data_IF_781653847234
#
_entry.id   IF_781653847234
#
_cell.length_a   1.000
_cell.length_b   1.000
_cell.length_c   1.000
_cell.angle_alpha   90.00
_cell.angle_beta   90.00
_cell.angle_gamma   90.00
#
_symmetry.space_group_name_H-M   'P 1'
#
loop_
_entity.id
_entity.type
_entity.pdbx_description
1 polymer ?
#
# COMPACT_ATOMS: atom_id res chain seq x y z
N UNK A 1 5.08 -9.42 17.04
CA UNK A 1 6.46 -8.12 17.49
C UNK A 1 7.55 -8.81 16.47
N UNK A 2 8.05 -9.88 16.63
CA UNK A 2 9.30 -10.39 15.60
C UNK A 2 9.01 -10.37 14.55
N UNK A 3 7.47 -10.81 14.03
CA UNK A 3 7.41 -10.86 12.28
C UNK A 3 7.21 -10.10 11.72
N UNK A 4 7.00 -8.36 12.68
CA UNK A 4 7.04 -6.77 12.10
C UNK A 4 8.44 -7.00 11.83
N UNK A 5 9.20 -7.19 12.83
CA UNK A 5 10.44 -6.07 12.49
C UNK A 5 11.39 -7.31 11.72
N UNK A 6 11.30 -8.51 11.43
CA UNK A 6 11.76 -9.44 10.23
C UNK A 6 11.33 -8.70 9.29
N UNK A 7 9.84 -8.80 9.03
CA UNK A 7 9.71 -7.74 7.83
C UNK A 7 10.13 -6.73 7.42
N UNK A 8 10.23 -5.85 7.88
CA UNK A 8 10.57 -4.35 7.90
C UNK A 8 12.33 -4.51 7.53
N UNK A 9 12.80 -5.46 8.17
CA UNK A 9 14.44 -5.75 8.03
C UNK A 9 14.20 -6.29 6.38
N UNK A 10 13.37 -7.05 5.81
CA UNK A 10 13.65 -7.70 4.62
C UNK A 10 13.21 -6.51 3.92
N UNK A 11 12.03 -5.85 4.27
CA UNK A 11 11.78 -4.52 3.15
C UNK A 11 13.00 -3.62 2.80
N UNK A 12 13.64 -3.25 3.90
CA UNK A 12 14.84 -2.10 3.85
C UNK A 12 15.92 -3.28 2.35
N UNK A 13 16.52 -4.17 3.11
CA UNK A 13 17.03 -5.27 2.23
C UNK A 13 17.14 -5.14 1.13
N UNK A 14 15.48 -5.41 0.32
CA UNK A 14 14.48 -5.56 -0.61
C UNK A 14 15.38 -3.96 -1.69
N UNK A 15 14.65 -3.11 -0.66
CA UNK A 15 14.68 -1.64 -1.43
C UNK A 15 16.11 -1.08 -1.78
N UNK A 16 17.54 -1.72 -0.74
CA UNK A 16 18.81 -1.22 -0.63
C UNK A 16 19.27 -2.05 -2.55
N UNK A 17 19.08 -3.66 -2.40
CA UNK A 17 18.73 -4.18 -3.71
C UNK A 17 18.64 -3.59 -5.31
N UNK A 18 17.55 -2.86 -4.73
CA UNK A 18 16.73 -2.16 -5.80
C UNK A 18 17.67 -0.66 -6.23
N UNK A 19 18.55 -0.28 -5.05
CA UNK A 19 19.41 0.65 -5.14
C UNK A 19 18.57 1.99 -4.42
N UNK A 20 17.67 1.82 -3.63
CA UNK A 20 16.71 3.10 -2.92
C UNK A 20 17.77 3.09 -1.54
N UNK A 21 17.88 4.53 -1.31
CA UNK A 21 18.70 4.40 -0.17
C UNK A 21 18.40 4.52 1.33
N UNK A 22 19.06 4.13 2.43
CA UNK A 22 18.11 3.62 3.93
C UNK A 22 17.33 4.51 4.28
N UNK A 23 17.62 5.98 4.06
CA UNK A 23 16.76 7.27 4.31
C UNK A 23 15.33 7.42 3.84
N UNK A 24 15.11 6.90 1.92
CA UNK A 24 14.07 6.92 1.62
C UNK A 24 12.57 6.07 1.86
N UNK A 25 12.93 5.48 2.91
CA UNK A 25 11.99 4.36 3.89
C UNK A 25 11.49 4.91 4.90
N UNK A 26 9.88 4.83 5.15
CA UNK A 26 9.83 5.15 5.95
C UNK A 26 8.47 4.41 6.56
N UNK A 27 8.14 3.80 7.54
CA UNK A 27 7.16 2.87 7.98
C UNK A 27 6.29 3.84 9.06
N UNK A 28 5.23 3.63 8.22
CA UNK A 28 3.95 4.28 9.04
C UNK A 28 3.40 3.27 10.49
N UNK A 29 4.32 1.98 10.48
CA UNK A 29 3.66 0.94 11.82
C UNK A 29 1.91 0.88 11.70
N UNK A 30 1.00 1.24 10.97
CA UNK A 30 -0.17 0.96 10.80
C UNK A 30 -0.54 -0.92 10.78
N UNK A 31 -1.56 -1.24 11.57
CA UNK A 31 -1.81 -2.42 11.50
C UNK A 31 -2.21 -3.27 10.44
N UNK A 32 -1.23 -4.59 10.19
CA UNK A 32 -1.82 -5.30 8.77
C UNK A 32 -3.62 -5.89 9.61
N UNK A 33 -4.18 -5.99 8.19
CA UNK A 33 -5.67 -6.51 8.23
C UNK A 33 -6.11 -5.38 8.69
N UNK A 34 -6.12 -4.07 9.12
CA UNK A 34 -6.88 -3.17 9.69
C UNK A 34 -6.99 -1.76 9.17
N UNK A 35 -6.59 -1.61 8.10
CA UNK A 35 -6.55 -0.42 7.24
C UNK A 35 -7.93 0.25 6.94
N UNK A 36 -8.74 -1.20 6.27
CA UNK A 36 -10.08 -0.69 5.80
C UNK A 36 -11.15 -0.73 6.74
N UNK A 37 -11.04 -0.95 7.98
CA UNK A 37 -11.72 -0.58 9.20
C UNK A 37 -11.33 0.47 9.81
N UNK A 38 -10.36 1.27 9.41
CA UNK A 38 -9.55 2.79 10.25
C UNK A 38 -10.71 3.55 8.87
N UNK A 39 -10.71 3.55 7.90
CA UNK A 39 -11.18 3.92 6.81
C UNK A 39 -13.25 4.60 7.37
N UNK A 40 -13.80 3.56 8.40
CA UNK A 40 -14.97 3.32 8.84
C UNK A 40 -15.30 3.41 10.63
N UNK A 41 -14.89 2.37 10.89
CA UNK A 41 -15.19 1.99 12.54
C UNK A 41 -14.16 2.82 13.20
N UNK A 42 -12.59 2.77 12.66
CA UNK A 42 -11.93 3.58 14.05
C UNK A 42 -11.29 4.54 13.40
N UNK A 43 -12.13 5.66 12.99
CA UNK A 43 -11.89 7.06 12.56
C UNK A 43 -10.90 7.75 13.21
N UNK A 44 -11.97 8.57 14.35
CA UNK A 44 -11.92 9.61 15.25
C UNK A 44 -10.89 9.61 16.09
N UNK A 45 -10.74 10.78 17.08
CA UNK A 45 -10.59 10.41 18.51
C UNK A 45 -11.43 10.03 19.37
N UNK A 46 -12.92 10.66 18.42
CA UNK A 46 -14.24 10.36 19.37
C UNK A 46 -15.02 9.05 19.36
N UNK A 47 -13.81 7.81 18.98
CA UNK A 47 -13.80 6.40 19.10
C UNK A 47 -12.45 6.04 19.72
N UNK A 48 -12.53 5.03 19.68
CA UNK A 48 -11.67 4.09 20.20
C UNK A 48 -10.42 3.77 19.05
N UNK A 49 -9.16 3.67 19.53
CA UNK A 49 -8.44 3.44 18.41
C UNK A 49 -8.39 2.09 18.27
N UNK A 50 -8.02 1.33 17.11
CA UNK A 50 -8.27 0.20 16.51
C UNK A 50 -7.05 -0.78 17.09
N UNK A 51 -7.28 -1.58 17.82
CA UNK A 51 -6.19 -2.80 18.37
C UNK A 51 -6.14 -3.69 17.98
N UNK A 52 -4.41 -3.77 17.78
CA UNK A 52 -4.40 -4.54 16.80
C UNK A 52 -4.02 -6.10 17.30
N UNK A 53 -4.84 -6.90 16.97
CA UNK A 53 -5.05 -8.83 17.20
C UNK A 53 -3.85 -9.34 17.26
N UNK A 54 -2.72 -9.01 16.26
CA UNK A 54 -1.07 -9.26 16.30
C UNK A 54 0.05 -8.57 17.36
N UNK A 55 -0.51 -7.49 17.62
CA UNK A 55 0.76 -7.14 18.42
C UNK A 55 -0.21 -6.39 19.74
N UNK A 56 -1.45 -6.43 20.15
CA UNK A 56 -2.09 -5.75 21.09
C UNK A 56 -1.87 -3.95 21.19
N UNK A 57 -1.49 -3.73 20.21
CA UNK A 57 -1.41 -2.28 20.33
C UNK A 57 -2.23 -1.22 19.83
N UNK A 58 -2.35 -0.10 20.24
CA UNK A 58 -3.29 0.55 19.51
C UNK A 58 -2.47 2.13 18.93
N UNK A 59 -1.44 1.69 18.78
CA UNK A 59 -0.06 2.72 17.96
C UNK A 59 0.67 2.08 17.45
N UNK A 60 1.54 3.16 16.62
CA UNK A 60 2.87 2.71 15.94
C UNK A 60 3.95 2.85 16.67
N UNK A 61 5.46 2.14 17.03
CA UNK A 61 6.37 2.77 17.77
C UNK A 61 6.79 4.50 17.52
N UNK A 62 7.37 4.66 18.54
CA UNK A 62 7.75 6.56 18.29
C UNK A 62 8.60 5.97 17.27
N UNK A 63 9.76 5.61 16.65
CA UNK A 63 10.56 5.46 15.44
C UNK A 63 9.48 5.67 13.99
N UNK A 64 8.40 5.31 13.98
CA UNK A 64 7.37 5.21 12.65
C UNK A 64 6.31 5.97 12.91
N UNK A 65 6.43 7.04 13.98
CA UNK A 65 5.65 8.28 14.24
C UNK A 65 5.75 9.50 13.17
N UNK A 66 5.00 10.29 12.01
CA UNK A 66 5.64 11.62 11.66
C UNK A 66 4.85 12.40 12.72
N UNK A 67 3.52 12.06 12.76
CA UNK A 67 2.51 13.50 13.49
C UNK A 67 2.33 12.99 14.85
N UNK A 68 3.35 13.71 15.75
CA UNK A 68 3.06 13.49 17.34
C UNK A 68 1.72 12.66 17.60
N UNK A 69 2.08 11.90 18.81
CA UNK A 69 0.11 11.62 19.08
C UNK A 69 -0.50 10.50 18.36
N UNK A 70 0.09 9.76 17.26
CA UNK A 70 -0.50 9.08 16.31
C UNK A 70 -0.93 8.16 17.16
N UNK A 71 -2.12 7.43 16.82
CA UNK A 71 -2.27 5.92 16.76
C UNK A 71 -3.12 5.28 15.61
N UNK A 72 -3.79 4.08 16.03
CA UNK A 72 -4.53 3.30 14.82
C UNK A 72 -5.68 3.75 14.47
N UNK A 73 -5.83 5.28 13.87
CA UNK A 73 -6.92 5.82 13.77
C UNK A 73 -7.46 6.44 12.50
N UNK A 74 -8.04 6.13 11.30
CA UNK A 74 -8.24 6.80 10.16
C UNK A 74 -7.66 8.24 10.06
N UNK A 75 -7.86 8.98 10.54
CA UNK A 75 -7.82 10.29 10.51
C UNK A 75 -6.00 10.47 10.92
N UNK A 76 -5.38 10.16 11.91
CA UNK A 76 -4.12 9.98 12.01
C UNK A 76 -3.04 9.42 11.15
N UNK A 77 -3.97 8.23 10.35
CA UNK A 77 -3.04 8.05 9.07
C UNK A 77 -2.95 8.86 8.29
N UNK A 78 -4.45 9.61 7.57
CA UNK A 78 -4.15 10.60 6.44
C UNK A 78 -3.37 11.93 7.01
N UNK A 79 -3.48 12.12 8.28
CA UNK A 79 -2.43 13.31 8.68
C UNK A 79 -0.93 13.37 8.37
N UNK A 80 -1.09 11.72 8.70
CA UNK A 80 0.55 11.42 8.28
C UNK A 80 0.92 11.12 7.16
N UNK A 81 0.03 10.86 6.09
CA UNK A 81 0.26 10.70 4.74
C UNK A 81 0.52 11.93 4.30
N UNK A 82 -0.50 13.04 4.83
CA UNK A 82 -0.72 14.29 4.28
C UNK A 82 1.07 14.79 4.49
N UNK A 83 1.29 15.03 5.53
CA UNK A 83 2.46 15.40 6.30
C UNK A 83 4.28 14.95 5.26
N UNK A 84 3.86 13.24 5.08
CA UNK A 84 5.05 13.03 4.42
C UNK A 84 4.88 13.28 2.71
N UNK A 85 3.51 13.55 2.44
CA UNK A 85 3.51 14.09 0.84
C UNK A 85 3.99 15.56 0.88
N UNK A 86 3.27 16.40 1.49
CA UNK A 86 3.72 17.86 1.95
C UNK A 86 5.03 17.57 1.95
N UNK A 87 5.54 17.22 2.97
CA UNK A 87 7.23 17.36 3.38
C UNK A 87 7.98 17.04 2.16
N UNK A 88 7.82 16.01 1.38
CA UNK A 88 8.30 15.07 0.34
C UNK A 88 8.28 16.14 -1.22
N UNK A 89 6.83 16.24 -1.10
CA UNK A 89 6.18 17.10 -2.45
C UNK A 89 6.83 16.46 -3.90
N UNK A 90 5.90 15.24 -3.53
CA UNK A 90 6.32 14.60 -4.45
C UNK A 90 5.97 14.79 -6.66
N UNK A 91 6.61 14.41 -7.31
CA UNK A 91 5.95 14.89 -8.53
C UNK A 91 5.10 13.89 -9.16
N UNK A 92 5.29 12.62 -8.62
CA UNK A 92 4.98 11.32 -8.77
C UNK A 92 4.25 10.31 -7.64
N UNK A 93 3.51 10.27 -7.72
CA UNK A 93 3.01 8.62 -6.68
C UNK A 93 2.28 7.72 -6.98
N UNK A 94 2.61 6.70 -7.01
CA UNK A 94 2.43 5.02 -7.23
C UNK A 94 1.91 4.72 -6.12
N UNK A 95 0.19 4.18 -6.26
CA UNK A 95 -0.56 3.31 -5.07
C UNK A 95 -1.14 2.02 -5.49
N UNK A 96 -1.72 1.41 -5.09
CA UNK A 96 -2.08 0.29 -5.13
C UNK A 96 -3.66 0.85 -5.79
N UNK A 97 -4.18 -0.09 -7.15
CA UNK A 97 -5.51 0.21 -7.17
C UNK A 97 -6.61 0.24 -5.88
N UNK A 98 -8.10 1.05 -6.38
CA UNK A 98 -8.94 0.68 -5.52
C UNK A 98 -9.67 -0.61 -5.60
N UNK A 99 -9.63 -1.24 -7.16
CA UNK A 99 -10.22 -2.56 -7.16
C UNK A 99 -9.00 -3.78 -7.02
N UNK A 100 -8.06 -3.41 -6.41
CA UNK A 100 -7.40 -4.43 -5.37
C UNK A 100 -7.78 -5.57 -4.39
N UNK A 101 -7.44 -6.80 -4.72
CA UNK A 101 -9.13 -7.53 -3.94
C UNK A 101 -7.96 -8.15 -2.92
N UNK A 102 -6.67 -7.41 -1.65
CA UNK A 102 -6.68 -7.32 -0.88
C UNK A 102 -7.04 -5.87 -0.02
N UNK A 103 -7.68 -6.35 0.93
CA UNK A 103 -8.25 -4.75 1.55
C UNK A 103 -7.64 -3.98 2.30
N UNK A 104 -6.68 -4.41 2.97
CA UNK A 104 -5.07 -3.02 2.80
C UNK A 104 -4.55 -2.50 1.82
N UNK A 105 -4.26 -3.20 0.97
CA UNK A 105 -3.89 -2.23 -0.57
C UNK A 105 -5.24 -1.60 -1.44
N UNK A 106 -6.51 -2.06 -1.48
CA UNK A 106 -7.46 -0.87 -1.73
C UNK A 106 -7.53 -0.26 -1.11
N UNK A 107 -7.73 0.02 0.42
CA UNK A 107 -7.79 0.78 1.58
C UNK A 107 -6.76 1.80 1.46
N UNK A 108 -5.35 1.55 1.15
CA UNK A 108 -3.93 2.37 0.54
C UNK A 108 -4.49 3.61 -0.19
N UNK A 109 -5.38 3.23 -1.13
CA UNK A 109 -5.93 4.16 -2.30
C UNK A 109 -6.31 5.10 -1.80
N UNK A 110 -7.68 5.15 -0.81
CA UNK A 110 -8.07 5.50 -0.41
C UNK A 110 -7.91 6.54 0.57
N UNK A 111 -6.74 6.44 1.37
CA UNK A 111 -5.88 7.00 2.31
C UNK A 111 -5.20 7.72 1.62
N UNK A 112 -4.42 7.60 0.40
CA UNK A 112 -3.73 8.58 -0.27
C UNK A 112 -4.82 9.66 -0.54
N UNK A 113 -5.58 8.86 -1.70
CA UNK A 113 -6.93 10.48 -1.88
C UNK A 113 -7.09 11.34 -1.00
N UNK A 114 -7.09 10.79 0.18
CA UNK A 114 -7.91 11.55 1.18
C UNK A 114 -6.65 12.22 1.49
N UNK A 115 -5.45 12.04 1.97
CA UNK A 115 -4.59 12.92 1.73
C UNK A 115 -4.12 13.72 0.99
N UNK A 116 -3.95 13.60 -0.40
CA UNK A 116 -3.89 14.11 -1.30
C UNK A 116 -4.86 15.55 -0.96
N UNK A 117 -6.14 15.67 -1.21
CA UNK A 117 -7.15 15.96 -0.83
C UNK A 117 -7.04 17.34 0.38
N UNK A 118 -6.54 16.46 1.31
CA UNK A 118 -5.60 17.50 2.62
C UNK A 118 -4.33 18.37 1.80
N UNK A 119 -3.61 18.00 1.30
CA UNK A 119 -2.19 18.62 1.01
C UNK A 119 -2.36 19.47 -0.17
N UNK A 120 -3.88 19.61 -1.01
CA UNK A 120 -4.44 20.06 -1.86
C UNK A 120 -5.14 21.51 -1.36
N UNK A 121 -5.39 21.18 0.08
CA UNK A 121 -6.41 22.33 0.47
C UNK A 121 -5.35 23.41 0.81
N UNK A 122 -4.41 23.11 1.52
CA UNK A 122 -3.28 24.16 2.14
C UNK A 122 -2.33 24.67 0.84
N UNK A 123 -2.10 24.16 -0.16
CA UNK A 123 -1.27 24.13 -1.33
C UNK A 123 -2.33 24.05 -2.28
N UNK A 124 -2.60 24.74 -2.61
CA UNK A 124 -3.80 24.86 -4.13
C UNK A 124 -3.06 24.60 -5.25
N UNK A 125 -1.97 24.58 -6.01
CA UNK A 125 -0.88 24.17 -6.71
C UNK A 125 -0.24 22.96 -6.78
N UNK A 126 -1.08 22.17 -5.60
CA UNK A 126 0.14 20.90 -5.70
C UNK A 126 -0.61 19.70 -6.25
N UNK A 127 0.04 19.05 -7.06
CA UNK A 127 0.25 18.25 -8.41
C UNK A 127 1.46 17.52 -8.50
N UNK A 128 0.67 15.98 -8.03
CA UNK A 128 1.25 14.76 -8.55
C UNK A 128 0.88 13.93 -9.43
N UNK A 129 1.39 13.20 -10.40
CA UNK A 129 0.63 12.37 -11.47
C UNK A 129 0.82 11.12 -10.30
N UNK A 130 -1.00 10.14 -10.51
CA UNK A 130 -1.14 9.59 -9.70
C UNK A 130 -0.75 8.55 -10.39
N UNK A 131 0.33 7.40 -10.40
CA UNK A 131 -0.20 6.22 -10.80
C UNK A 131 -0.98 5.02 -9.99
N UNK A 132 -1.33 3.96 -10.91
CA UNK A 132 -2.22 3.27 -9.92
C UNK A 132 -1.22 1.48 -10.53
N UNK A 133 -1.01 0.50 -9.67
CA UNK A 133 -0.60 -0.52 -9.60
C UNK A 133 -1.62 -1.82 -9.39
N UNK A 134 -1.69 -3.16 -9.56
CA UNK A 134 -2.05 -3.94 -8.35
C UNK A 134 -2.02 -4.74 -8.18
N UNK A 135 -1.73 -5.88 -7.20
CA UNK A 135 -0.85 -6.61 -7.23
C UNK A 135 -2.05 -8.18 -6.33
N UNK A 136 -2.91 -7.96 -5.93
CA UNK A 136 -3.98 -9.09 -5.87
C UNK A 136 -5.15 -8.69 -6.96
N UNK A 137 -5.44 -9.38 -7.99
CA UNK A 137 -6.21 -9.63 -8.69
C UNK A 137 -6.74 -11.54 -9.31
N UNK A 138 -7.42 -11.42 -9.18
CA UNK A 138 -8.22 -12.94 -9.31
C UNK A 138 -7.86 -14.12 -11.08
N UNK A 139 -7.62 -12.41 -11.87
CA UNK A 139 -7.07 -13.10 -13.16
C UNK A 139 -5.28 -12.76 -13.13
N UNK A 140 -4.95 -12.54 -12.10
CA UNK A 140 -3.28 -12.30 -12.21
C UNK A 140 -2.71 -13.67 -12.89
N UNK A 141 -1.75 -13.16 -13.54
CA UNK A 141 -1.43 -14.88 -14.62
C UNK A 141 0.15 -15.33 -13.49
N UNK A 142 -0.21 -16.06 -12.65
CA UNK A 142 0.99 -17.00 -12.09
C UNK A 142 1.87 -17.91 -12.87
N UNK A 143 2.04 -18.42 -13.81
CA UNK A 143 2.82 -19.39 -14.59
C UNK A 143 3.51 -19.10 -15.57
N UNK A 144 3.74 -17.63 -16.52
CA UNK A 144 4.38 -16.72 -17.50
C UNK A 144 5.22 -16.16 -16.77
N UNK A 145 6.41 -16.25 -17.06
CA UNK A 145 7.56 -15.25 -16.95
C UNK A 145 7.93 -14.52 -18.20
N UNK A 146 7.27 -14.20 -19.26
CA UNK A 146 6.99 -13.10 -19.99
C UNK A 146 6.71 -11.83 -19.87
N UNK A 147 6.36 -10.73 -20.51
CA UNK A 147 5.72 -10.09 -20.17
C UNK A 147 4.41 -9.91 -19.58
N UNK A 148 4.06 -9.51 -18.47
CA UNK A 148 2.40 -8.90 -17.66
C UNK A 148 2.12 -8.60 -18.50
N UNK A 149 0.95 -8.99 -18.94
CA UNK A 149 0.00 -8.60 -19.49
C UNK A 149 -1.29 -7.80 -18.72
N UNK A 150 -2.24 -6.83 -19.04
CA UNK A 150 -2.93 -6.07 -18.01
C UNK A 150 -4.80 -7.34 -18.05
N UNK A 151 -4.74 -7.17 -16.75
CA UNK A 151 -6.09 -8.48 -16.32
C UNK A 151 -7.12 -7.81 -17.20
N UNK A 152 -7.49 -9.33 -17.59
CA UNK A 152 -8.71 -8.56 -18.96
C UNK A 152 -10.19 -8.09 -18.21
N UNK A 153 -10.32 -8.53 -17.03
CA UNK A 153 -11.52 -8.61 -16.08
C UNK A 153 -11.26 -7.19 -15.37
N UNK A 154 -9.68 -6.39 -15.59
CA UNK A 154 -9.71 -5.15 -15.24
C UNK A 154 -9.85 -4.07 -16.16
N UNK A 155 -10.77 -3.19 -15.97
CA UNK A 155 -10.86 -2.12 -17.63
C UNK A 155 -9.46 -0.87 -17.16
N UNK A 156 -8.95 -0.57 -17.96
CA UNK A 156 -7.64 0.12 -18.24
C UNK A 156 -8.26 1.90 -17.53
N UNK A 157 -9.69 1.79 -17.16
CA UNK A 157 -9.51 3.42 -17.26
C UNK A 157 -9.18 4.42 -18.49
N UNK A 158 -9.63 5.69 -17.87
CA UNK A 158 -9.47 6.41 -19.33
C UNK A 158 -8.10 6.75 -19.41
N UNK A 159 -7.59 6.45 -19.08
CA UNK A 159 -5.86 6.56 -19.46
C UNK A 159 -5.12 5.76 -20.23
N UNK A 160 -5.69 4.57 -20.33
CA UNK A 160 -5.12 3.26 -20.60
C UNK A 160 -4.22 2.27 -19.75
N UNK A 161 -3.64 1.23 -20.18
CA UNK A 161 -2.38 0.64 -19.11
C UNK A 161 -1.51 1.46 -19.50
N UNK A 162 -0.53 1.69 -19.19
CA UNK A 162 0.99 2.08 -18.89
C UNK A 162 1.98 0.81 -18.37
N UNK A 163 2.31 0.19 -19.76
CA UNK A 163 3.55 -0.87 -20.04
C UNK A 163 5.02 -0.31 -19.88
N UNK A 164 5.95 -0.59 -18.68
CA UNK A 164 6.88 0.02 -18.42
C UNK A 164 7.81 -1.12 -18.58
N UNK A 165 9.03 -1.40 -19.69
CA UNK A 165 9.85 -2.47 -20.19
C UNK A 165 10.66 -2.45 -19.18
N UNK A 166 11.19 -3.50 -18.51
CA UNK A 166 12.10 -3.89 -18.07
C UNK A 166 13.54 -3.95 -18.89
N UNK A 167 14.67 -4.18 -18.75
CA UNK A 167 15.82 -4.66 -19.25
C UNK A 167 15.94 -5.80 -18.28
N UNK A 168 17.01 -6.68 -19.10
CA UNK A 168 16.97 -7.74 -17.91
C UNK A 168 17.83 -7.93 -17.00
N UNK A 169 19.09 -6.48 -16.91
CA UNK A 169 19.39 -6.20 -15.33
C UNK A 169 18.45 -6.14 -14.51
N UNK A 170 16.84 -4.76 -15.16
CA UNK A 170 16.37 -4.64 -14.42
C UNK A 170 15.67 -5.64 -13.72
N UNK A 171 15.29 -6.57 -14.47
CA UNK A 171 14.31 -7.96 -13.93
C UNK A 171 14.94 -8.62 -13.09
N UNK A 172 16.22 -8.84 -13.19
CA UNK A 172 17.19 -9.65 -12.55
C UNK A 172 17.55 -8.97 -11.03
N UNK A 173 17.67 -7.66 -11.03
CA UNK A 173 17.77 -6.87 -9.98
C UNK A 173 16.10 -7.10 -8.78
N UNK A 174 15.31 -6.69 -9.87
CA UNK A 174 13.84 -6.92 -9.01
C UNK A 174 13.21 -8.62 -7.98
N UNK A 175 14.13 -9.35 -9.21
CA UNK A 175 14.36 -10.84 -8.67
C UNK A 175 14.99 -11.07 -7.54
N UNK A 176 16.26 -10.46 -7.80
CA UNK A 176 16.67 -10.69 -6.17
C UNK A 176 16.75 -9.73 -5.08
N UNK A 177 15.75 -8.52 -5.05
CA UNK A 177 15.16 -7.86 -4.11
C UNK A 177 13.88 -8.33 -3.69
N UNK A 178 13.24 -9.57 -4.81
CA UNK A 178 11.99 -10.11 -3.91
C UNK A 178 12.45 -11.35 -3.21
N UNK A 179 13.34 -11.90 -3.52
CA UNK A 179 14.31 -12.78 -2.68
C UNK A 179 14.91 -12.24 -0.96
N UNK A 180 15.21 -11.15 -0.85
CA UNK A 180 14.79 -10.70 0.59
C UNK A 180 13.55 -10.84 1.47
N UNK A 181 13.15 -11.11 0.75
CA UNK A 181 11.76 -11.52 1.83
C UNK A 181 11.56 -12.83 2.24
N UNK A 182 12.86 -13.18 2.97
CA UNK A 182 12.82 -14.87 3.50
C UNK A 182 11.79 -15.13 4.12
N UNK A 183 11.13 -14.76 4.44
CA UNK A 183 9.97 -15.24 5.36
C UNK A 183 9.11 -15.27 4.62
N UNK A 184 8.32 -14.35 3.84
CA UNK A 184 7.42 -14.53 2.61
C UNK A 184 7.43 -15.66 1.22
N UNK A 185 9.03 -15.69 1.06
CA UNK A 185 9.61 -16.67 0.09
C UNK A 185 9.18 -18.08 0.58
N UNK A 186 9.67 -18.11 1.67
CA UNK A 186 8.80 -19.61 2.40
C UNK A 186 7.71 -20.05 2.52
N UNK A 187 6.86 -19.03 2.32
CA UNK A 187 5.40 -19.51 2.29
C UNK A 187 4.57 -19.20 0.56
N UNK A 188 5.08 -18.34 0.50
CA UNK A 188 4.23 -17.76 -1.10
C UNK A 188 5.24 -17.36 -2.37
N UNK A 189 6.48 -17.90 -1.98
CA UNK A 189 7.53 -17.98 -3.82
C UNK A 189 6.97 -18.30 -4.87
N UNK A 190 5.88 -19.21 -5.11
CA UNK A 190 5.06 -19.23 -6.10
C UNK A 190 4.47 -18.02 -6.72
N UNK A 191 3.94 -17.40 -5.71
CA UNK A 191 3.18 -15.75 -5.93
C UNK A 191 4.72 -14.84 -6.21
N UNK A 192 5.05 -14.55 -5.09
CA UNK A 192 5.94 -13.36 -5.35
C UNK A 192 7.06 -13.57 -6.93
N UNK A 193 7.54 -14.52 -6.99
CA UNK A 193 8.47 -14.73 -7.97
C UNK A 193 7.50 -14.36 -9.47
N UNK A 194 6.34 -14.56 -9.53
CA UNK A 194 5.92 -13.63 -10.56
C UNK A 194 5.50 -12.50 -10.84
N UNK A 195 5.88 -11.58 -10.27
CA UNK A 195 6.33 -10.49 -10.23
C UNK A 195 7.78 -9.75 -10.99
N UNK A 196 8.44 -10.65 -10.74
CA UNK A 196 9.50 -10.76 -11.45
C UNK A 196 9.72 -11.08 -13.17
N UNK A 197 9.05 -10.43 -13.94
CA UNK A 197 8.75 -9.97 -15.23
C UNK A 197 9.37 -9.21 -15.99
N UNK A 198 9.33 -9.00 -17.15
CA UNK A 198 9.82 -8.35 -18.08
C UNK A 198 8.89 -6.98 -18.12
N UNK A 199 8.16 -6.49 -17.68
CA UNK A 199 7.07 -5.14 -17.01
C UNK A 199 7.20 -4.94 -15.93
N UNK A 200 6.37 -3.83 -15.98
CA UNK A 200 5.47 -3.48 -14.98
C UNK A 200 4.67 -2.99 -15.80
N UNK A 201 3.27 -2.88 -14.98
CA UNK A 201 1.94 -2.39 -15.39
C UNK A 201 1.10 -1.26 -14.42
N UNK A 202 0.93 -0.11 -15.22
CA UNK A 202 0.68 0.82 -14.44
C UNK A 202 -0.73 1.37 -15.25
N UNK A 203 -1.56 2.35 -14.25
CA UNK A 203 -2.85 2.84 -15.12
C UNK A 203 -2.95 4.31 -14.23
N UNK A 204 -3.51 5.38 -14.49
CA UNK A 204 -4.00 6.87 -14.01
C UNK A 204 -5.15 6.45 -13.31
N UNK A 205 -5.98 7.07 -12.41
CA UNK A 205 -7.44 7.13 -12.13
C UNK A 205 -7.73 8.06 -12.75
N UNK A 206 -9.34 7.94 -12.76
CA UNK A 206 -10.08 9.24 -13.38
C UNK A 206 -9.85 10.36 -12.17
N UNK A 207 -10.19 11.47 -12.94
CA UNK A 207 -10.51 12.87 -11.47
C UNK A 207 -10.99 12.31 -10.59
N UNK A 208 -10.03 12.01 -9.46
CA UNK A 208 -11.14 11.95 -8.11
C UNK A 208 -11.20 12.85 -6.77
N UNK A 209 -11.89 12.30 -6.01
CA UNK A 209 -11.95 13.54 -4.99
C UNK A 209 -12.49 12.68 -3.77
N UNK A 210 -12.07 12.18 -2.75
CA UNK A 210 -12.09 11.42 -1.88
C UNK A 210 -11.97 11.98 -0.41
N UNK A 211 -12.97 12.25 0.44
CA UNK A 211 -13.33 12.30 1.85
C UNK A 211 -13.72 11.45 2.67
N UNK A 212 -12.29 11.13 3.55
CA UNK A 212 -12.73 10.08 4.46
C UNK A 212 -13.51 10.77 6.14
N UNK A 213 -14.12 10.01 6.76
CA UNK A 213 -14.59 8.41 6.48
C UNK A 213 -15.81 8.28 5.80
N UNK A 214 -15.63 7.25 4.86
CA UNK A 214 -16.67 6.74 4.20
C UNK A 214 -18.15 5.61 4.87
N UNK A 215 -19.32 6.25 4.50
CA UNK A 215 -20.30 5.23 4.92
C UNK A 215 -20.61 4.22 4.86
N UNK A 216 -19.78 3.73 3.74
CA UNK A 216 -19.96 2.16 3.34
C UNK A 216 -17.92 1.45 2.97
N UNK A 217 -17.57 0.24 3.67
CA UNK A 217 -15.91 0.14 3.57
C UNK A 217 -16.27 -0.53 1.97
N UNK A 218 -15.97 -0.36 0.74
CA UNK A 218 -15.68 -1.16 -0.30
C UNK A 218 -14.98 -1.83 -0.26
N UNK A 219 -13.65 -1.91 0.10
CA UNK A 219 -12.73 -3.15 0.50
C UNK A 219 -12.83 -3.69 1.76
N UNK A 220 -14.23 -4.04 2.25
CA UNK A 220 -14.79 -5.08 3.18
C UNK A 220 -15.15 -6.34 2.64
N UNK A 221 -15.39 -6.57 1.17
CA UNK A 221 -15.26 -7.82 0.28
C UNK A 221 -13.78 -8.87 0.36
N UNK A 222 -13.16 -7.78 0.67
CA UNK A 222 -11.44 -8.10 0.58
C UNK A 222 -10.65 -8.45 1.98
N UNK A 223 -11.72 -8.26 3.34
CA UNK A 223 -10.92 -8.31 4.38
C UNK A 223 -10.84 -9.95 4.48
N UNK A 224 -9.96 -10.46 5.06
CA UNK A 224 -9.90 -11.51 5.86
C UNK A 224 -10.99 -12.10 6.71
N UNK A 225 -11.55 -12.70 7.30
CA UNK A 225 -12.40 -13.19 8.11
C UNK A 225 -11.98 -12.99 9.79
N UNK A 226 -12.61 -11.98 10.25
CA UNK A 226 -11.83 -11.76 11.49
C UNK A 226 -11.12 -13.54 12.50
N UNK A 227 -10.26 -13.76 13.19
CA UNK A 227 -10.22 -14.59 13.71
C UNK A 227 -10.63 -15.22 14.52
N UNK A 228 -11.46 -16.23 14.34
CA UNK A 228 -12.50 -16.40 16.05
C UNK A 228 -11.99 -16.25 17.34
N UNK A 229 -13.02 -15.26 18.22
CA UNK A 229 -12.37 -14.98 19.25
C UNK A 229 -11.79 -16.30 20.12
N UNK A 230 -11.25 -16.69 20.57
CA UNK A 230 -10.50 -17.58 21.51
C UNK A 230 -11.60 -17.60 22.93
N UNK A 231 -12.51 -18.29 23.39
CA UNK A 231 -13.30 -18.33 24.60
C UNK A 231 -12.44 -18.62 25.65
#
# INVERSE_FOLDING_TARGET
MRKARTSQHEARAALEALGVERGALTFLGFPNDGLSRLMTTYWSERRNAFVSPYTRRDRPRPSEIVVPATRYRGEDLTQELAAIIGSFHPTMLAVPRKEDQHADHCAAWYFTADALGDVRRVEADFHADVLNYVIHFNSWPFEDESALLPPPDLPAGPSGWLTVPLTAAEAARKRRALQKYESQMRMMDWFLMTFARRNELFSRPPAFRVVLPIARNPCAAFAEPAAPRAK
#
